data_IF_778207431600
#
_entry.id   IF_778207431600
#
_cell.length_a   1.000
_cell.length_b   1.000
_cell.length_c   1.000
_cell.angle_alpha   90.00
_cell.angle_beta   90.00
_cell.angle_gamma   90.00
#
_symmetry.space_group_name_H-M   'P 1'
#
loop_
_entity.id
_entity.type
_entity.pdbx_description
1 polymer ?
#
# COMPACT_ATOMS: atom_id res chain seq x y z
N UNK A 1 -6.62 -26.12 -0.45
CA UNK A 1 -7.39 -26.58 -1.62
C UNK A 1 -7.29 -26.95 -3.17
N UNK A 2 -6.47 -25.30 -3.40
CA UNK A 2 -6.34 -25.21 -4.89
C UNK A 2 -4.96 -25.83 -5.09
N UNK A 3 -4.17 -26.00 -4.38
CA UNK A 3 -2.29 -26.34 -4.52
C UNK A 3 -2.95 -28.02 -4.85
N UNK A 4 -3.80 -28.35 -4.07
CA UNK A 4 -3.97 -30.05 -4.04
C UNK A 4 -4.85 -30.69 -5.63
N UNK A 5 -5.84 -29.83 -6.40
CA UNK A 5 -6.79 -30.09 -7.67
C UNK A 5 -5.29 -29.81 -8.72
N UNK A 6 -4.39 -28.87 -8.68
CA UNK A 6 -3.64 -28.77 -9.91
C UNK A 6 -2.65 -29.99 -9.86
N UNK A 7 -2.08 -30.66 -8.79
CA UNK A 7 -1.15 -31.59 -8.88
C UNK A 7 -2.33 -32.58 -9.82
N UNK A 8 -3.61 -32.64 -9.50
CA UNK A 8 -4.33 -33.96 -10.03
C UNK A 8 -5.08 -33.41 -11.65
N UNK A 9 -4.97 -32.32 -12.01
CA UNK A 9 -5.85 -32.21 -13.46
C UNK A 9 -4.69 -31.81 -14.60
N UNK A 10 -3.39 -31.36 -13.77
CA UNK A 10 -2.38 -30.57 -15.07
C UNK A 10 -1.18 -30.10 -14.98
N UNK A 11 -0.52 -31.03 -13.83
CA UNK A 11 1.01 -30.87 -13.82
C UNK A 11 1.81 -29.54 -12.99
N UNK A 12 3.17 -29.65 -13.40
CA UNK A 12 3.82 -28.73 -12.94
C UNK A 12 3.44 -27.13 -13.52
N UNK A 13 2.60 -27.03 -15.02
CA UNK A 13 2.30 -26.41 -15.65
C UNK A 13 1.20 -25.03 -15.22
N UNK A 14 0.27 -25.76 -15.02
CA UNK A 14 -0.91 -25.28 -14.16
C UNK A 14 -0.39 -24.42 -12.75
N UNK A 15 0.00 -25.06 -12.08
CA UNK A 15 0.89 -24.73 -10.73
C UNK A 15 1.71 -23.19 -11.18
N UNK A 16 2.42 -23.73 -11.93
CA UNK A 16 3.52 -22.64 -12.52
C UNK A 16 2.72 -20.76 -12.84
N UNK A 17 1.68 -21.35 -13.81
CA UNK A 17 0.87 -19.95 -13.82
C UNK A 17 0.31 -19.52 -13.10
N UNK A 18 -0.87 -20.53 -12.21
CA UNK A 18 -1.50 -19.82 -11.44
C UNK A 18 -0.43 -18.82 -10.22
N UNK A 19 0.83 -19.66 -9.83
CA UNK A 19 1.86 -18.93 -9.12
C UNK A 19 2.09 -17.73 -9.64
N UNK A 20 2.78 -17.88 -10.86
CA UNK A 20 2.95 -16.49 -11.57
C UNK A 20 2.23 -15.33 -11.86
N UNK A 21 0.77 -16.04 -11.88
CA UNK A 21 -0.38 -14.70 -11.74
C UNK A 21 -0.58 -14.78 -10.49
N UNK A 22 -0.83 -15.33 -9.37
CA UNK A 22 -0.97 -14.67 -7.82
C UNK A 22 0.26 -13.42 -7.49
N UNK A 23 1.86 -13.75 -7.70
CA UNK A 23 2.76 -13.48 -7.97
C UNK A 23 2.91 -11.79 -8.71
N UNK A 24 2.15 -11.69 -9.59
CA UNK A 24 2.21 -10.45 -10.66
C UNK A 24 1.00 -9.89 -10.19
N UNK A 25 -0.52 -10.28 -9.86
CA UNK A 25 -1.25 -9.61 -8.83
C UNK A 25 -0.43 -8.74 -7.50
N UNK A 26 -0.08 -9.67 -6.70
CA UNK A 26 0.96 -9.40 -5.31
C UNK A 26 1.70 -7.92 -5.98
N UNK A 27 2.65 -8.04 -6.44
CA UNK A 27 3.29 -7.33 -7.15
C UNK A 27 3.31 -5.96 -7.71
N UNK A 28 1.98 -6.26 -8.26
CA UNK A 28 1.44 -4.62 -8.94
C UNK A 28 0.46 -4.06 -7.68
N UNK A 29 -0.03 -4.90 -7.03
CA UNK A 29 -0.83 -4.02 -5.86
C UNK A 29 0.34 -3.64 -4.55
N UNK A 30 1.35 -4.34 -4.28
CA UNK A 30 2.63 -3.59 -3.76
C UNK A 30 2.98 -2.62 -4.30
N UNK A 31 3.42 -2.76 -5.83
CA UNK A 31 4.13 -1.17 -6.32
C UNK A 31 3.01 -0.30 -6.57
N UNK A 32 1.74 -0.33 -6.50
CA UNK A 32 0.60 0.63 -6.45
C UNK A 32 1.01 1.76 -5.44
N UNK A 33 0.72 0.68 -4.20
CA UNK A 33 0.37 1.14 -2.65
C UNK A 33 1.90 1.80 -2.75
N UNK A 34 3.04 1.51 -2.70
CA UNK A 34 4.17 1.90 -2.60
C UNK A 34 4.46 3.09 -3.27
N UNK A 35 4.16 3.26 -4.30
CA UNK A 35 3.95 4.55 -5.67
C UNK A 35 3.28 5.62 -4.72
N UNK A 36 1.62 5.23 -4.44
CA UNK A 36 1.05 6.27 -3.76
C UNK A 36 1.62 6.65 -2.35
N UNK A 37 2.38 5.63 -1.55
CA UNK A 37 2.90 6.08 -0.22
C UNK A 37 3.52 6.97 -0.69
N UNK A 38 4.93 6.63 -1.58
CA UNK A 38 5.78 7.31 -1.67
C UNK A 38 5.36 9.37 -2.40
N UNK A 39 4.36 8.96 -2.94
CA UNK A 39 3.89 10.06 -3.63
C UNK A 39 3.18 11.52 -2.52
N UNK A 40 2.38 10.40 -1.63
CA UNK A 40 1.76 11.38 -0.44
C UNK A 40 3.15 11.75 0.39
N UNK A 41 3.79 11.01 0.74
CA UNK A 41 4.86 11.18 1.73
C UNK A 41 5.76 12.35 0.94
N UNK A 42 6.43 12.14 -0.54
CA UNK A 42 6.95 13.67 -1.46
C UNK A 42 6.25 14.40 -1.41
N UNK A 43 4.69 14.63 -1.64
CA UNK A 43 4.14 15.64 -1.89
C UNK A 43 3.75 16.17 -0.29
N UNK A 44 3.05 15.84 0.69
CA UNK A 44 2.62 16.05 1.66
C UNK A 44 3.84 15.90 2.64
N UNK A 45 5.16 15.61 2.91
CA UNK A 45 6.39 15.69 3.66
C UNK A 45 7.28 16.81 3.03
N UNK A 46 7.60 16.52 1.82
CA UNK A 46 8.60 17.53 1.40
C UNK A 46 8.21 18.92 0.52
N UNK A 47 6.91 19.03 0.08
CA UNK A 47 6.76 20.17 -0.31
C UNK A 47 5.95 20.75 0.66
N UNK A 48 5.27 20.23 1.85
CA UNK A 48 4.36 21.06 3.04
C UNK A 48 5.38 21.64 4.07
N UNK A 49 6.61 20.37 4.59
CA UNK A 49 7.35 20.19 5.95
C UNK A 49 8.68 20.89 5.55
N UNK A 50 9.37 20.34 4.68
CA UNK A 50 10.81 20.91 4.20
C UNK A 50 11.20 21.85 3.54
N UNK A 51 10.80 21.55 2.40
CA UNK A 51 11.20 23.46 1.78
C UNK A 51 10.04 23.74 0.33
N UNK A 52 9.42 25.17 0.75
CA UNK A 52 9.00 25.37 -0.05
C UNK A 52 9.62 25.81 -1.56
N UNK A 53 9.66 24.89 -2.66
CA UNK A 53 10.28 25.14 -3.74
C UNK A 53 11.50 24.16 -4.10
N UNK A 54 11.79 23.22 -3.82
CA UNK A 54 12.34 22.14 -4.22
C UNK A 54 12.60 21.95 -5.51
N UNK A 55 13.50 21.68 -6.55
CA UNK A 55 13.92 21.34 -7.92
C UNK A 55 12.91 19.90 -7.86
N UNK A 56 12.46 19.49 -8.94
CA UNK A 56 11.91 18.08 -9.61
C UNK A 56 13.46 17.15 -9.42
N UNK A 57 14.68 17.19 -9.79
CA UNK A 57 15.22 16.16 -9.37
C UNK A 57 15.42 15.79 -7.96
N UNK A 58 15.67 16.63 -6.78
CA UNK A 58 15.93 16.59 -5.47
C UNK A 58 14.57 15.71 -4.96
N UNK A 59 13.50 16.08 -5.60
CA UNK A 59 12.02 15.76 -4.98
C UNK A 59 12.19 14.00 -5.57
N UNK A 60 12.45 14.08 -6.43
CA UNK A 60 12.80 12.10 -7.29
C UNK A 60 13.53 11.28 -6.77
N UNK A 61 14.94 12.18 -5.81
CA UNK A 61 15.75 11.23 -5.04
C UNK A 61 15.11 11.65 -3.98
N UNK A 62 14.49 12.36 -3.18
CA UNK A 62 13.72 11.92 -1.43
C UNK A 62 12.59 10.89 -1.84
N UNK A 63 12.13 10.95 -3.03
CA UNK A 63 10.97 9.73 -3.01
C UNK A 63 11.56 8.63 -3.09
N UNK A 64 12.64 8.28 -3.81
CA UNK A 64 12.96 6.99 -4.31
C UNK A 64 13.61 6.64 -2.83
N UNK A 65 14.24 7.60 -2.13
CA UNK A 65 14.72 7.17 -0.83
C UNK A 65 13.80 6.77 0.24
N UNK A 66 12.56 7.64 0.03
CA UNK A 66 11.71 7.11 0.98
C UNK A 66 10.79 5.66 0.89
N UNK A 67 10.82 5.27 -0.84
CA UNK A 67 9.99 3.93 -1.14
C UNK A 67 11.07 2.93 -0.99
N UNK A 68 12.38 3.15 -0.34
CA UNK A 68 13.45 2.16 0.12
C UNK A 68 13.57 1.74 1.22
N UNK A 69 12.80 3.21 2.24
CA UNK A 69 12.77 3.20 3.61
C UNK A 69 11.40 2.43 4.13
N UNK A 70 10.22 2.79 3.29
CA UNK A 70 9.18 2.19 3.55
C UNK A 70 9.18 0.94 3.07
N UNK A 71 9.86 0.30 2.26
CA UNK A 71 9.95 -1.37 1.76
C UNK A 71 10.69 -2.31 2.83
N UNK A 72 11.64 -1.07 3.45
CA UNK A 72 12.25 -2.24 4.37
C UNK A 72 11.32 -1.74 5.43
N UNK A 73 11.07 -1.10 5.72
CA UNK A 73 10.05 -1.50 7.12
C UNK A 73 9.08 -2.17 6.84
N UNK A 74 7.94 -2.07 5.85
CA UNK A 74 7.16 -3.25 5.46
C UNK A 74 8.15 -4.81 5.22
N UNK A 75 9.02 -4.92 5.27
CA UNK A 75 9.60 -6.53 5.40
C UNK A 75 10.06 -6.50 6.80
N UNK A 76 10.47 -5.98 7.90
CA UNK A 76 10.73 -6.42 8.69
C UNK A 76 9.07 -6.27 9.80
N UNK A 77 8.07 -5.44 9.39
CA UNK A 77 6.64 -5.46 9.87
C UNK A 77 6.15 -6.85 9.70
N UNK A 78 6.18 -7.09 8.39
CA UNK A 78 5.73 -8.11 7.67
C UNK A 78 6.07 -9.77 8.19
N UNK A 79 7.80 -9.91 8.76
CA UNK A 79 8.11 -10.38 9.36
C UNK A 79 7.68 -10.82 10.85
N UNK A 80 7.72 -9.76 11.57
CA UNK A 80 7.15 -9.60 13.02
C UNK A 80 5.83 -9.82 13.02
N UNK A 81 4.77 -9.68 12.50
CA UNK A 81 3.76 -10.20 12.49
C UNK A 81 3.44 -11.43 11.55
N UNK A 82 4.07 -12.25 11.60
CA UNK A 82 3.93 -13.48 10.42
C UNK A 82 3.08 -14.55 11.18
N UNK A 83 3.06 -14.36 12.91
CA UNK A 83 2.04 -15.21 13.55
C UNK A 83 0.87 -14.52 13.53
N UNK A 84 0.22 -13.61 13.42
CA UNK A 84 -1.02 -12.87 13.34
C UNK A 84 -2.33 -12.92 12.40
N UNK A 85 -3.04 -13.24 12.07
CA UNK A 85 -4.30 -13.19 11.30
C UNK A 85 -4.05 -12.12 10.63
N UNK A 86 -3.59 -12.00 9.43
CA UNK A 86 -3.65 -10.81 8.28
C UNK A 86 -4.58 -10.17 8.42
N UNK A 87 -5.83 -11.26 8.28
CA UNK A 87 -7.46 -10.86 7.95
C UNK A 87 -7.84 -10.29 8.63
N UNK A 88 -7.44 -9.99 10.06
CA UNK A 88 -7.73 -9.36 11.11
C UNK A 88 -7.22 -8.00 11.73
N UNK A 89 -5.97 -8.16 10.89
CA UNK A 89 -5.01 -7.01 11.34
C UNK A 89 -5.49 -5.83 10.34
N UNK A 90 -5.59 -6.03 9.15
CA UNK A 90 -5.93 -5.23 7.95
C UNK A 90 -7.37 -5.11 7.80
N UNK A 91 -8.43 -6.06 8.37
CA UNK A 91 -9.53 -5.34 8.69
C UNK A 91 -9.39 -4.24 10.09
N UNK A 92 -8.80 -4.19 10.98
CA UNK A 92 -9.03 -2.93 11.76
C UNK A 92 -8.24 -1.90 11.36
N UNK A 93 -7.14 -1.94 10.68
CA UNK A 93 -6.62 -0.92 9.97
C UNK A 93 -7.55 0.32 9.37
N UNK A 94 -8.50 -0.60 8.16
CA UNK A 94 -9.35 -0.26 7.15
C UNK A 94 -10.83 -0.38 7.77
N UNK A 95 -11.17 -0.39 9.33
CA UNK A 95 -12.18 0.25 9.87
C UNK A 95 -11.67 1.43 10.75
N UNK A 96 -10.58 1.81 11.12
CA UNK A 96 -9.97 2.64 11.61
C UNK A 96 -9.89 4.07 10.52
N UNK A 97 -9.11 3.57 9.43
CA UNK A 97 -9.05 4.38 8.46
C UNK A 97 -10.89 5.14 7.72
N UNK A 98 -11.32 3.58 7.69
CA UNK A 98 -13.12 4.60 7.39
C UNK A 98 -13.81 4.94 8.20
N UNK A 99 -13.05 5.22 9.45
CA UNK A 99 -13.70 5.62 10.77
C UNK A 99 -13.33 7.15 10.49
N UNK A 100 -12.13 7.32 10.41
CA UNK A 100 -11.69 8.70 10.33
C UNK A 100 -12.37 9.52 8.87
N UNK A 101 -11.93 8.68 7.61
CA UNK A 101 -12.75 9.32 6.12
C UNK A 101 -14.15 9.60 5.89
N UNK A 102 -14.74 8.76 6.61
CA UNK A 102 -16.44 8.65 6.74
C UNK A 102 -16.99 9.94 7.01
N UNK A 103 -16.76 10.29 8.56
CA UNK A 103 -17.30 11.21 8.95
C UNK A 103 -16.82 13.28 7.96
N UNK A 104 -15.49 12.89 7.65
CA UNK A 104 -15.08 13.89 6.81
C UNK A 104 -15.94 14.32 5.78
N UNK A 105 -15.99 13.17 4.68
CA UNK A 105 -16.58 12.96 3.72
C UNK A 105 -18.09 13.14 3.60
N UNK A 106 -19.14 13.13 4.96
CA UNK A 106 -19.79 13.02 4.82
C UNK A 106 -20.27 14.54 5.30
N UNK A 107 -19.72 15.12 6.03
CA UNK A 107 -19.22 16.43 6.48
C UNK A 107 -18.71 17.57 5.68
N UNK A 108 -18.07 17.38 4.51
CA UNK A 108 -17.59 17.88 3.38
C UNK A 108 -18.89 18.19 2.08
N UNK A 109 -19.68 16.95 2.38
CA UNK A 109 -20.84 16.81 1.35
C UNK A 109 -22.21 17.66 1.80
N UNK A 110 -22.64 17.63 3.35
CA UNK A 110 -23.41 18.30 4.10
C UNK A 110 -23.39 19.52 4.41
N UNK A 111 -22.21 20.04 4.80
CA UNK A 111 -21.80 21.04 5.58
C UNK A 111 -20.68 22.26 4.90
N UNK A 112 -21.55 23.02 3.66
CA UNK A 112 -20.73 23.48 2.96
C UNK A 112 -19.26 24.70 3.80
N UNK A 113 -19.95 24.65 5.13
CA UNK A 113 -18.82 25.74 5.89
C UNK A 113 -17.76 25.10 6.62
N UNK A 114 -17.23 23.72 6.14
CA UNK A 114 -15.92 23.68 6.71
C UNK A 114 -14.72 23.82 5.35
N UNK A 115 -14.31 25.21 5.86
CA UNK A 115 -13.28 25.72 5.46
C UNK A 115 -12.08 24.65 5.73
N UNK A 116 -10.94 25.00 4.57
CA UNK A 116 -9.87 25.27 4.16
C UNK A 116 -8.99 24.14 5.09
#
# INVERSE_FOLDING_TARGET
AAVHLANAVGGNLFLGFISAVAFATILAVVAGLTLAGASAVSHDLYANVFKKGATEREELRVSKITVLILGVIAIILGVLFENQNIAFMVGLAFAIAASCNFPIILLSMYWSKLTT
#
